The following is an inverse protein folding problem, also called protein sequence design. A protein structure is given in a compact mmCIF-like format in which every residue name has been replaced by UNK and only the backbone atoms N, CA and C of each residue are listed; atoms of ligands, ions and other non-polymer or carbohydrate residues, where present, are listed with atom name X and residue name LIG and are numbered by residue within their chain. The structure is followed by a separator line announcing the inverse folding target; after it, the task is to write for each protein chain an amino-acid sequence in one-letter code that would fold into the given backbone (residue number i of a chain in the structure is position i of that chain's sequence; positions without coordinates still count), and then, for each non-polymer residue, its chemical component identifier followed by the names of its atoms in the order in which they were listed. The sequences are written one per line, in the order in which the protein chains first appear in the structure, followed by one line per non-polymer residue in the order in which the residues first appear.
data_IF_168917146231
#
_entry.id   IF_168917146231
#
_cell.length_a   1.000
_cell.length_b   1.000
_cell.length_c   1.000
_cell.angle_alpha   90.00
_cell.angle_beta   90.00
_cell.angle_gamma   90.00
#
_symmetry.space_group_name_H-M   'P 1'
#
loop_
_entity.id
_entity.type
_entity.pdbx_description
1 polymer ?
#
# COMPACT_ATOMS: atom_id res chain seq x y z
N UNK A 1 4.29 12.36 -18.35
CA UNK A 1 4.62 13.77 -17.37
C UNK A 1 6.38 14.14 -17.54
N UNK A 2 7.40 12.87 -16.90
CA UNK A 2 8.79 12.82 -16.38
C UNK A 2 9.30 13.27 -17.09
N UNK A 3 9.01 13.12 -18.79
CA UNK A 3 9.84 13.62 -19.23
C UNK A 3 9.81 15.01 -19.74
N UNK A 4 8.35 15.48 -19.62
CA UNK A 4 8.54 17.24 -19.63
C UNK A 4 9.22 17.73 -18.59
N UNK A 5 8.75 17.15 -17.52
CA UNK A 5 9.89 17.65 -16.26
C UNK A 5 11.10 17.35 -16.68
N UNK A 6 11.91 16.52 -17.07
CA UNK A 6 13.31 16.66 -17.35
C UNK A 6 13.64 17.68 -18.94
N UNK A 7 12.95 17.76 -19.54
CA UNK A 7 13.37 18.53 -20.52
C UNK A 7 12.99 20.28 -19.70
N UNK A 8 11.75 20.64 -19.10
CA UNK A 8 12.11 21.96 -18.65
C UNK A 8 13.57 21.85 -17.41
N UNK A 9 14.28 20.90 -17.52
CA UNK A 9 15.24 20.96 -16.46
C UNK A 9 15.19 20.37 -15.17
N UNK A 10 14.22 19.57 -14.96
CA UNK A 10 14.29 19.13 -13.70
C UNK A 10 15.43 17.99 -13.35
N UNK A 11 15.91 17.97 -12.03
CA UNK A 11 16.63 16.66 -12.05
C UNK A 11 16.14 15.97 -11.63
N UNK A 12 16.70 14.45 -11.51
CA UNK A 12 16.43 13.18 -11.62
C UNK A 12 15.67 13.04 -10.09
N UNK A 13 16.71 13.59 -9.31
CA UNK A 13 16.46 13.20 -7.78
C UNK A 13 15.31 14.09 -7.21
N UNK A 14 15.19 15.26 -7.88
CA UNK A 14 13.94 15.92 -7.74
C UNK A 14 12.23 14.71 -8.25
N UNK A 15 12.32 14.34 -9.21
CA UNK A 15 11.34 13.55 -9.80
C UNK A 15 10.90 12.36 -9.02
N UNK A 16 12.19 11.71 -8.47
CA UNK A 16 12.08 10.56 -7.34
C UNK A 16 11.77 11.03 -6.07
N UNK A 17 11.80 12.40 -5.56
CA UNK A 17 11.21 12.73 -4.29
C UNK A 17 9.90 13.03 -4.44
N UNK A 18 9.24 13.58 -5.68
CA UNK A 18 8.17 13.60 -5.55
C UNK A 18 6.97 12.38 -5.87
N UNK A 19 7.60 11.61 -6.76
CA UNK A 19 6.96 10.25 -7.15
C UNK A 19 7.29 9.73 -5.09
N UNK A 20 8.22 9.63 -4.79
CA UNK A 20 7.98 8.66 -3.23
C UNK A 20 6.62 9.53 -2.51
N UNK A 21 7.12 10.73 -2.46
CA UNK A 21 6.30 11.50 -1.55
C UNK A 21 4.70 11.18 -1.92
N UNK A 22 4.79 11.28 -3.77
CA UNK A 22 3.23 10.98 -3.64
C UNK A 22 2.99 9.72 -3.53
N UNK A 23 3.73 8.45 -3.56
CA UNK A 23 3.74 7.19 -3.96
C UNK A 23 3.12 6.77 -1.78
N UNK A 24 3.82 7.53 -1.27
CA UNK A 24 3.91 7.27 0.31
C UNK A 24 2.35 7.85 0.66
N UNK A 25 1.91 8.95 0.34
CA UNK A 25 0.79 9.39 0.57
C UNK A 25 -0.56 8.24 0.14
N UNK A 26 -0.15 7.97 -1.28
CA UNK A 26 -1.11 6.70 -1.01
C UNK A 26 -0.82 5.63 -0.48
N UNK A 27 0.01 5.02 0.07
CA UNK A 27 0.26 3.73 0.47
C UNK A 27 -0.66 4.05 1.75
N UNK A 28 -0.07 5.43 2.81
CA UNK A 28 -0.50 5.86 4.03
C UNK A 28 -2.43 5.81 4.13
N UNK A 29 -2.66 6.03 3.36
CA UNK A 29 -4.52 6.98 2.86
C UNK A 29 -5.01 5.91 2.66
N UNK A 30 -4.79 4.70 1.37
CA UNK A 30 -4.90 3.22 1.36
C UNK A 30 -5.34 2.51 2.44
N UNK A 31 -4.00 2.41 3.27
CA UNK A 31 -3.75 1.54 4.49
C UNK A 31 -4.27 1.97 5.61
N UNK A 32 -5.14 3.58 5.78
CA UNK A 32 -5.97 3.68 6.28
C UNK A 32 -7.41 3.38 6.68
N UNK A 33 -7.86 3.50 5.32
CA UNK A 33 -9.07 2.98 4.96
C UNK A 33 -9.38 1.48 4.91
N UNK A 34 -8.09 0.65 4.39
CA UNK A 34 -8.29 -0.85 4.74
C UNK A 34 -7.84 -1.10 6.09
N UNK A 35 -7.28 -0.45 6.82
CA UNK A 35 -7.29 -0.64 8.69
C UNK A 35 -9.00 -0.37 9.00
N UNK A 36 -9.88 0.98 8.56
CA UNK A 36 -10.57 1.20 9.37
C UNK A 36 -11.55 0.11 8.64
N UNK A 37 -11.91 -0.36 7.25
CA UNK A 37 -12.61 -1.37 6.88
C UNK A 37 -12.37 -2.80 7.84
N UNK A 38 -11.05 -3.31 7.88
CA UNK A 38 -10.74 -4.26 8.65
C UNK A 38 -10.98 -4.45 9.54
N UNK A 39 -11.02 -3.55 10.65
CA UNK A 39 -11.79 -3.35 12.03
C UNK A 39 -13.30 -3.48 12.09
N UNK A 40 -13.86 -2.50 11.22
CA UNK A 40 -15.35 -2.47 11.32
C UNK A 40 -15.64 -3.78 10.94
N UNK A 41 -15.09 -4.97 10.09
CA UNK A 41 -15.42 -6.84 9.41
C UNK A 41 -14.98 -7.07 10.27
N UNK A 42 -13.89 -7.31 10.78
CA UNK A 42 -13.59 -7.70 12.12
C UNK A 42 -14.38 -8.03 13.70
N UNK A 43 -15.19 -6.74 13.72
CA UNK A 43 -15.44 -6.26 14.87
C UNK A 43 -17.22 -6.70 14.69
N UNK A 44 -17.83 -6.83 13.36
CA UNK A 44 -18.81 -7.61 12.92
C UNK A 44 -18.87 -8.61 13.57
N UNK A 45 -17.66 -9.64 12.62
CA UNK A 45 -17.59 -11.01 13.35
C UNK A 45 -17.43 -11.17 14.79
N UNK A 46 -16.62 -10.16 15.51
CA UNK A 46 -16.58 -10.29 16.92
C UNK A 46 -18.38 -10.71 17.50
N UNK A 47 -19.38 -9.67 17.11
CA UNK A 47 -20.33 -9.01 17.97
C UNK A 47 -20.97 -10.13 17.01
N UNK A 48 -21.85 -10.59 15.67
CA UNK A 48 -22.55 -11.56 14.67
C UNK A 48 -22.32 -13.08 14.86
N UNK A 49 -20.91 -12.70 14.97
CA UNK A 49 -20.50 -14.06 14.93
C UNK A 49 -20.94 -14.80 13.36
N UNK A 50 -20.58 -13.87 12.75
CA UNK A 50 -22.00 -13.88 10.97
C UNK A 50 -21.37 -15.10 10.39
N UNK A 51 -19.62 -15.73 10.17
CA UNK A 51 -19.34 -16.40 9.53
C UNK A 51 -19.31 -17.65 10.64
N UNK A 52 -20.22 -18.69 10.75
CA UNK A 52 -20.12 -20.00 11.25
C UNK A 52 -19.51 -21.18 11.13
N UNK A 53 -18.65 -22.28 11.82
CA UNK A 53 -17.88 -23.35 11.37
C UNK A 53 -18.46 -24.46 11.47
N UNK A 54 -18.71 -25.48 11.16
CA UNK A 54 -18.50 -27.02 10.62
C UNK A 54 -17.78 -27.32 12.23
N UNK A 55 -18.34 -27.55 13.24
CA UNK A 55 -17.68 -27.88 15.00
C UNK A 55 -16.98 -29.11 14.87
N UNK A 56 -17.66 -29.87 13.57
CA UNK A 56 -16.93 -31.42 13.75
C UNK A 56 -15.31 -31.36 12.60
N UNK A 57 -15.23 -30.21 11.80
CA UNK A 57 -14.10 -30.49 10.95
C UNK A 57 -13.30 -29.27 12.00
N UNK A 58 -13.31 -28.11 12.50
CA UNK A 58 -12.94 -27.04 12.92
C UNK A 58 -12.65 -26.93 14.28
N UNK A 59 -12.96 -27.78 15.27
CA UNK A 59 -13.40 -27.28 16.96
C UNK A 59 -13.44 -26.20 17.32
N UNK A 60 -14.41 -25.34 16.56
CA UNK A 60 -15.03 -24.39 17.17
C UNK A 60 -16.33 -24.33 16.02
N UNK A 61 -17.13 -23.12 16.71
CA UNK A 61 -18.65 -22.87 16.15
C UNK A 61 -18.76 -21.65 15.18
N UNK A 62 -17.65 -20.63 15.43
CA UNK A 62 -17.74 -19.38 14.60
C UNK A 62 -16.36 -19.14 13.99
N UNK A 63 -15.65 -18.25 13.52
CA UNK A 63 -14.31 -17.69 13.14
C UNK A 63 -14.02 -17.10 14.82
N UNK A 64 -13.48 -17.51 14.95
CA UNK A 64 -12.86 -16.55 16.68
C UNK A 64 -11.72 -15.34 15.95
N UNK A 65 -12.12 -14.39 16.35
CA UNK A 65 -11.19 -12.54 16.02
C UNK A 65 -10.66 -12.53 17.31
N UNK A 66 -9.24 -12.25 17.37
CA UNK A 66 -8.90 -11.13 18.53
C UNK A 66 -7.79 -11.02 18.18
N UNK A 67 -7.82 -9.76 19.08
CA UNK A 67 -7.49 -8.29 18.65
C UNK A 67 -6.20 -8.23 19.37
N UNK A 68 -4.58 -8.27 18.53
CA UNK A 68 -3.66 -8.57 19.21
C UNK A 68 -3.00 -6.75 18.79
N UNK A 69 -2.95 -5.77 19.56
CA UNK A 69 -2.44 -4.36 19.14
C UNK A 69 -0.72 -4.70 18.52
N UNK A 70 -0.08 -5.30 19.47
CA UNK A 70 1.58 -5.48 19.01
C UNK A 70 0.93 -5.93 17.42
N UNK A 71 0.87 -7.60 16.90
CA UNK A 71 0.73 -7.76 15.91
C UNK A 71 -0.04 -7.27 14.99
N UNK A 72 -1.06 -6.28 14.94
CA UNK A 72 -1.65 -5.32 14.66
C UNK A 72 -0.87 -3.78 13.97
N UNK A 73 -0.87 -3.13 14.71
CA UNK A 73 0.90 -2.60 14.73
C UNK A 73 2.35 -2.94 14.24
N UNK A 74 2.95 -4.07 14.08
CA UNK A 74 3.64 -4.81 13.46
C UNK A 74 3.62 -4.97 11.94
N UNK A 75 2.06 -5.69 12.03
CA UNK A 75 1.97 -5.69 10.35
C UNK A 75 2.05 -4.36 9.78
N UNK A 76 1.56 -3.31 10.01
CA UNK A 76 1.37 -1.78 9.33
C UNK A 76 2.58 -1.67 9.04
N UNK A 77 3.16 -1.62 10.25
CA UNK A 77 4.80 -1.20 9.90
C UNK A 77 5.68 -1.92 8.89
N UNK A 78 5.22 -3.28 8.58
CA UNK A 78 6.26 -4.07 8.03
C UNK A 78 5.50 -4.01 6.54
N UNK A 79 3.89 -3.82 6.42
CA UNK A 79 3.28 -3.72 5.12
C UNK A 79 3.75 -2.27 4.65
N UNK A 80 4.11 -0.74 5.30
CA UNK A 80 4.65 0.11 5.01
C UNK A 80 5.94 0.59 4.26
N UNK A 81 6.86 -0.84 5.33
CA UNK A 81 8.42 -0.52 5.04
C UNK A 81 8.34 -1.68 3.29
N UNK A 82 7.51 -2.71 3.30
CA UNK A 82 7.33 -3.23 2.17
C UNK A 82 6.87 -2.85 0.80
N UNK A 83 5.88 -2.51 1.26
CA UNK A 83 5.22 -0.97 0.17
C UNK A 83 6.51 -0.08 -0.84
N UNK A 84 6.92 0.78 0.33
CA UNK A 84 7.81 1.49 0.02
C UNK A 84 8.64 0.82 -0.54
N UNK A 85 9.93 0.04 -0.51
CA UNK A 85 11.03 -0.62 -0.60
C UNK A 85 10.92 -0.81 -2.35
N UNK A 86 9.47 -1.87 -2.59
CA UNK A 86 8.96 -2.17 -3.53
C UNK A 86 8.82 -0.50 -4.83
N UNK A 87 7.91 0.31 -4.20
CA UNK A 87 8.36 1.52 -4.74
C UNK A 87 9.49 2.33 -5.32
N UNK A 88 10.81 1.49 -4.61
CA UNK A 88 12.02 2.25 -5.00
C UNK A 88 12.51 1.37 -6.01
N UNK A 89 12.06 0.40 -6.50
CA UNK A 89 12.55 0.06 -7.34
C UNK A 89 12.09 0.81 -9.16
N UNK A 90 10.74 1.19 -8.92
CA UNK A 90 10.03 1.58 -10.29
C UNK A 90 11.06 2.74 -10.34
N UNK A 91 10.92 3.61 -8.93
CA UNK A 91 11.84 5.34 -9.14
C UNK A 91 13.72 4.70 -9.94
N UNK A 92 14.18 3.60 -9.66
CA UNK A 92 15.30 3.87 -10.71
C UNK A 92 15.26 3.69 -11.70
N UNK A 93 14.59 3.48 -12.49
CA UNK A 93 13.56 3.64 -14.24
C UNK A 93 13.42 5.04 -14.27
N UNK A 94 13.19 5.65 -13.60
CA UNK A 94 12.67 7.39 -13.52
C UNK A 94 14.11 7.82 -14.42
N UNK A 95 15.27 7.35 -13.57
CA UNK A 95 16.92 7.66 -14.59
C UNK A 95 17.16 7.12 -16.56
N UNK A 96 16.17 6.17 -16.45
CA UNK A 96 16.65 5.85 -18.23
C UNK A 96 15.37 6.61 -19.16
N UNK A 97 14.72 7.62 -18.33
CA UNK A 97 13.38 7.86 -19.50
C UNK A 97 14.11 9.45 -19.96
N UNK A 98 14.61 8.49 -21.36
CA UNK A 98 14.74 9.60 -22.39
C UNK A 98 14.06 11.31 -22.87
N UNK A 99 13.68 12.02 -22.45
CA UNK A 99 13.07 12.97 -22.96
C UNK A 99 12.30 13.47 -24.36
N UNK A 100 13.45 12.89 -25.53
CA UNK A 100 13.23 12.98 -26.69
C UNK A 100 12.50 11.85 -26.87
N UNK A 101 12.48 10.65 -26.32
CA UNK A 101 11.29 9.48 -26.08
C UNK A 101 9.97 9.80 -26.16
N UNK A 102 9.62 10.81 -25.12
CA UNK A 102 8.45 10.80 -24.19
C UNK A 102 8.01 12.30 -24.83
N UNK A 103 8.76 13.04 -25.30
CA UNK A 103 8.04 14.31 -26.01
C UNK A 103 7.80 14.64 -27.88
N UNK A 104 8.10 13.30 -28.16
CA UNK A 104 7.44 12.89 -29.33
C UNK A 104 6.12 12.46 -29.90
N UNK A 105 5.28 13.93 -29.85
CA UNK A 105 4.29 13.53 -30.64
C UNK A 105 4.21 13.30 -32.16
N UNK A 106 3.42 12.50 -32.55
CA UNK A 106 3.58 12.49 -33.94
C UNK A 106 2.34 12.80 -34.75
#
# INVERSE_FOLDING_TARGET
MIGLLKALGMRDTSIHKIFLTRAFYLVISGMAVGNLLGFVLAYIQFQFKTIPLDPVNYFVAYVPVYFNWTKLILLNVISVLMITLLLMIPSFFISRVSPEKTLRVK
#
